data_IF_034524601042
#
_entry.id   IF_034524601042
#
_cell.length_a   1.000
_cell.length_b   1.000
_cell.length_c   1.000
_cell.angle_alpha   90.00
_cell.angle_beta   90.00
_cell.angle_gamma   90.00
#
_symmetry.space_group_name_H-M   'P 1'
#
loop_
_entity.id
_entity.type
_entity.pdbx_description
1 polymer ?
#
# COMPACT_ATOMS: atom_id res chain seq x y z
N UNK A 1 -15.58 21.38 -3.93
CA UNK A 1 -14.40 21.91 -3.67
C UNK A 1 -13.58 21.36 -4.46
N UNK A 2 -12.23 21.97 -5.21
CA UNK A 2 -11.15 21.69 -5.78
C UNK A 2 -10.40 20.82 -4.71
N UNK A 3 -10.27 19.17 -5.34
CA UNK A 3 -9.40 18.04 -4.34
C UNK A 3 -8.02 18.15 -5.18
N UNK A 4 -7.16 18.29 -4.36
CA UNK A 4 -5.45 17.74 -4.80
C UNK A 4 -5.13 16.79 -3.51
N UNK A 5 -4.43 15.99 -4.10
CA UNK A 5 -3.95 14.99 -3.32
C UNK A 5 -2.55 14.93 -4.07
N UNK A 6 -1.41 14.55 -2.50
CA UNK A 6 0.30 14.14 -2.80
C UNK A 6 0.26 13.07 -2.25
N UNK A 7 1.11 12.15 -2.48
CA UNK A 7 1.79 11.45 -2.17
C UNK A 7 3.35 11.38 -1.78
N UNK A 8 3.47 11.57 -0.43
CA UNK A 8 4.94 11.30 0.48
C UNK A 8 5.84 9.57 0.00
N UNK A 9 7.03 10.18 -0.41
CA UNK A 9 7.55 8.57 -0.69
C UNK A 9 8.30 8.36 1.00
N UNK A 10 7.78 7.09 1.29
CA UNK A 10 8.47 6.50 2.43
C UNK A 10 9.46 5.48 2.24
N UNK A 11 10.53 5.64 2.82
CA UNK A 11 11.34 4.71 2.58
C UNK A 11 11.20 3.69 3.14
N UNK A 12 11.59 1.96 3.05
CA UNK A 12 10.92 0.59 3.20
C UNK A 12 12.60 0.42 3.52
N UNK A 13 12.80 -0.02 4.88
CA UNK A 13 14.00 -0.75 5.71
C UNK A 13 13.95 -2.26 5.55
N UNK A 14 14.33 -3.18 5.02
CA UNK A 14 14.66 -4.90 5.01
C UNK A 14 14.54 -4.71 6.55
N UNK A 15 14.07 -6.32 7.36
CA UNK A 15 13.96 -6.38 8.91
C UNK A 15 13.95 -7.50 8.34
N UNK A 16 13.91 -8.39 7.96
CA UNK A 16 13.95 -10.10 7.23
C UNK A 16 14.02 -10.26 6.03
N UNK A 17 13.69 -11.48 5.52
CA UNK A 17 13.32 -12.12 4.23
C UNK A 17 11.71 -11.96 3.61
N UNK A 18 10.91 -11.24 4.41
CA UNK A 18 9.89 -11.23 4.47
C UNK A 18 8.82 -9.89 4.85
N UNK A 19 9.62 -9.23 5.72
CA UNK A 19 9.64 -8.51 6.24
C UNK A 19 9.95 -6.95 6.12
N UNK A 20 9.11 -5.40 5.94
CA UNK A 20 9.99 -4.25 5.83
C UNK A 20 9.41 -3.11 6.74
N UNK A 21 10.29 -2.31 7.47
CA UNK A 21 9.60 -1.15 7.98
C UNK A 21 9.62 -0.03 7.31
N UNK A 22 8.45 1.04 7.49
CA UNK A 22 8.97 2.49 7.43
C UNK A 22 8.56 3.07 8.37
N UNK A 23 8.81 4.30 8.56
CA UNK A 23 8.12 5.73 8.82
C UNK A 23 7.24 6.33 8.67
N UNK A 24 6.13 6.63 8.76
CA UNK A 24 4.83 7.55 8.27
C UNK A 24 4.89 8.74 9.18
N UNK A 25 4.71 9.89 8.64
CA UNK A 25 4.31 11.07 9.29
C UNK A 25 2.92 11.58 8.59
N UNK A 26 2.10 11.74 9.61
CA UNK A 26 0.78 11.67 8.91
C UNK A 26 0.62 13.38 9.17
N UNK A 27 1.75 13.81 9.51
CA UNK A 27 1.47 15.73 9.29
C UNK A 27 2.64 16.43 8.54
N UNK A 28 3.32 15.47 7.81
CA UNK A 28 4.56 15.62 6.80
C UNK A 28 4.03 17.02 5.53
N UNK A 29 2.56 16.67 5.43
CA UNK A 29 2.31 17.79 5.09
C UNK A 29 1.14 19.02 5.57
N UNK A 30 1.67 20.26 5.49
CA UNK A 30 1.10 20.96 6.54
C UNK A 30 0.25 21.66 5.80
N UNK A 31 -0.64 22.31 6.05
CA UNK A 31 -1.39 23.53 5.98
C UNK A 31 -1.25 24.65 5.81
N UNK A 32 -0.76 24.61 4.62
CA UNK A 32 -0.09 25.81 3.72
C UNK A 32 -0.67 26.63 2.91
N UNK A 33 -0.79 27.97 2.07
CA UNK A 33 -0.92 28.17 0.51
C UNK A 33 0.17 27.91 -0.28
N UNK A 34 -0.26 26.89 -1.00
CA UNK A 34 1.11 26.04 -1.43
C UNK A 34 1.04 26.73 -3.04
N UNK A 35 -0.11 27.80 -3.38
CA UNK A 35 -0.53 27.74 -4.87
C UNK A 35 -0.92 29.40 -5.26
N UNK A 36 -0.78 30.20 -3.98
CA UNK A 36 -1.40 31.43 -3.80
C UNK A 36 -2.76 31.75 -4.31
N UNK A 37 -3.65 30.53 -3.90
CA UNK A 37 -4.95 30.46 -4.07
C UNK A 37 -5.60 30.57 -2.83
N UNK A 38 -5.16 30.30 -1.93
CA UNK A 38 -5.51 30.08 -0.38
C UNK A 38 -4.96 28.87 0.11
N UNK A 39 -4.96 28.39 1.70
CA UNK A 39 -4.44 27.77 2.26
C UNK A 39 -5.36 26.19 1.95
N UNK A 40 -4.68 25.47 1.73
CA UNK A 40 -4.71 24.03 1.43
C UNK A 40 -4.52 23.04 3.02
N UNK A 41 -6.32 22.98 2.98
CA UNK A 41 -6.05 21.94 4.12
C UNK A 41 -5.82 20.43 4.04
N UNK A 42 -4.96 19.77 4.58
CA UNK A 42 -4.86 18.33 4.35
C UNK A 42 -5.28 17.56 5.03
N UNK A 43 -5.95 16.08 4.78
CA UNK A 43 -5.96 15.34 5.25
C UNK A 43 -5.27 13.49 5.22
N UNK A 44 -5.01 13.10 6.08
CA UNK A 44 -3.95 11.91 5.88
C UNK A 44 -5.12 10.75 5.41
N UNK A 45 -5.35 9.91 3.98
CA UNK A 45 -6.41 9.23 4.13
C UNK A 45 -5.70 7.89 3.61
N UNK A 46 -4.51 7.29 3.57
CA UNK A 46 -4.13 5.92 3.54
C UNK A 46 -2.57 6.38 3.66
N UNK A 47 -2.13 5.06 3.96
CA UNK A 47 -0.59 4.19 3.47
C UNK A 47 -0.92 3.61 2.47
N UNK A 48 0.31 3.28 1.50
CA UNK A 48 0.13 2.45 0.36
C UNK A 48 1.61 1.87 0.20
N UNK A 49 1.77 0.51 0.38
CA UNK A 49 3.26 -0.27 -0.15
C UNK A 49 2.90 -0.92 -1.29
N UNK A 50 3.67 -1.12 -2.21
CA UNK A 50 4.53 -1.71 -3.74
C UNK A 50 5.37 -2.48 -3.73
N UNK A 51 5.18 -4.17 -4.00
CA UNK A 51 6.38 -4.73 -4.34
C UNK A 51 6.42 -5.37 -5.64
N UNK A 52 7.09 -5.70 -6.11
CA UNK A 52 7.62 -6.07 -7.56
C UNK A 52 8.76 -7.36 -7.04
N UNK A 53 8.74 -8.77 -7.51
CA UNK A 53 9.29 -10.01 -7.59
C UNK A 53 11.10 -9.20 -8.18
N UNK A 54 11.19 -8.12 -9.13
CA UNK A 54 12.78 -8.36 -9.66
C UNK A 54 12.53 -6.67 -10.50
N UNK A 55 13.94 -5.80 -10.42
CA UNK A 55 13.60 -4.24 -11.13
C UNK A 55 13.09 -4.73 -12.68
N UNK A 56 12.92 -5.68 -13.17
CA UNK A 56 12.17 -5.96 -14.42
C UNK A 56 10.87 -4.56 -14.47
N UNK A 57 10.95 -3.62 -15.81
CA UNK A 57 9.95 -2.95 -15.75
C UNK A 57 8.56 -3.02 -16.17
N UNK A 58 8.47 -4.77 -16.28
CA UNK A 58 7.32 -5.13 -16.89
C UNK A 58 7.14 -6.15 -15.37
N UNK A 59 7.59 -5.97 -14.18
CA UNK A 59 7.11 -6.83 -13.56
C UNK A 59 6.10 -6.40 -12.60
N UNK A 60 5.29 -7.25 -12.44
CA UNK A 60 3.97 -6.83 -11.72
C UNK A 60 3.71 -6.55 -10.53
N UNK A 61 3.00 -4.74 -10.20
CA UNK A 61 3.18 -4.35 -8.92
C UNK A 61 2.32 -5.19 -7.78
N UNK A 62 2.41 -5.41 -6.98
CA UNK A 62 0.97 -5.82 -5.64
C UNK A 62 0.96 -4.71 -5.01
N UNK A 63 0.17 -4.36 -4.67
CA UNK A 63 0.10 -2.91 -3.71
C UNK A 63 -0.80 -3.73 -2.88
N UNK A 64 -0.18 -3.04 -1.69
CA UNK A 64 -1.50 -3.34 -0.05
C UNK A 64 -1.08 -2.03 0.14
N UNK A 65 -3.12 -1.94 0.62
CA UNK A 65 -2.86 -0.09 1.57
C UNK A 65 -3.69 -0.24 2.62
N UNK A 66 -3.48 0.63 3.81
CA UNK A 66 -3.92 0.49 5.07
C UNK A 66 -5.07 2.26 5.35
N UNK A 67 -6.12 1.91 4.65
CA UNK A 67 -6.80 3.30 5.58
C UNK A 67 -6.31 3.89 6.90
N UNK A 68 -6.53 5.05 6.76
CA UNK A 68 -6.02 6.12 7.63
C UNK A 68 -6.99 5.69 8.95
N UNK A 69 -8.02 5.12 9.00
CA UNK A 69 -8.61 5.33 10.51
C UNK A 69 -7.97 3.54 10.68
N UNK A 70 -7.28 2.35 9.64
CA UNK A 70 -6.52 1.24 10.15
C UNK A 70 -5.56 1.72 10.91
N UNK A 71 -5.19 2.29 9.97
CA UNK A 71 -3.56 2.90 10.09
C UNK A 71 -3.78 3.43 11.66
N UNK A 72 -4.43 4.58 12.15
CA UNK A 72 -4.40 5.15 13.48
C UNK A 72 -4.94 4.22 14.56
N UNK A 73 -5.89 3.46 14.35
CA UNK A 73 -6.21 2.60 14.99
C UNK A 73 -5.35 1.82 15.51
N UNK A 74 -4.21 1.28 15.22
CA UNK A 74 -2.93 0.36 14.90
C UNK A 74 -3.17 -0.90 14.44
N UNK A 75 -4.34 -0.97 13.62
CA UNK A 75 -4.36 -2.50 12.51
C UNK A 75 -3.99 -2.96 11.80
N UNK A 76 -3.98 -3.92 10.84
CA UNK A 76 -3.27 -4.25 9.67
C UNK A 76 -4.80 -4.54 8.82
N UNK A 77 -3.71 -4.52 7.83
CA UNK A 77 -4.74 -4.86 6.23
C UNK A 77 -4.41 -6.19 5.48
N UNK A 78 -4.95 -7.24 5.20
CA UNK A 78 -4.35 -8.45 4.72
C UNK A 78 -5.39 -8.41 2.94
N UNK A 79 -4.02 -8.22 2.34
CA UNK A 79 -4.80 -8.68 0.70
C UNK A 79 -4.74 -10.42 -0.04
N UNK A 80 -4.97 -10.31 -0.51
CA UNK A 80 -4.98 -11.84 -1.33
C UNK A 80 -4.14 -11.61 -2.87
N UNK A 81 -3.66 -12.01 -3.30
CA UNK A 81 -2.85 -12.25 -4.57
C UNK A 81 -2.74 -13.51 -5.19
N UNK A 82 -3.31 -13.67 -6.58
CA UNK A 82 -3.35 -15.04 -7.50
C UNK A 82 -1.90 -15.16 -7.75
N UNK A 83 -1.00 -16.29 -7.40
CA UNK A 83 0.40 -16.58 -8.16
C UNK A 83 0.88 -15.90 -9.65
N UNK A 84 -0.61 -15.83 -10.36
CA UNK A 84 -0.29 -16.01 -11.81
C UNK A 84 0.26 -14.97 -12.19
N UNK A 85 0.02 -13.98 -11.82
CA UNK A 85 0.33 -12.60 -12.31
C UNK A 85 1.86 -12.59 -11.12
N UNK A 86 2.83 -13.59 -10.63
CA UNK A 86 4.14 -13.41 -10.44
C UNK A 86 4.91 -13.91 -11.27
N UNK A 87 5.93 -13.63 -11.20
CA UNK A 87 6.39 -12.16 -11.42
C UNK A 87 6.06 -11.17 -12.04
N UNK A 88 5.50 -11.70 -13.52
CA UNK A 88 4.84 -10.71 -14.45
C UNK A 88 3.79 -11.49 -14.83
N UNK A 89 2.83 -9.80 -14.90
CA UNK A 89 1.38 -10.56 -15.32
C UNK A 89 1.43 -10.27 -16.94
N UNK A 90 0.60 -10.80 -18.53
CA UNK A 90 0.85 -10.50 -19.52
C UNK A 90 0.33 -9.32 -19.80
N UNK A 91 0.16 -8.05 -18.97
CA UNK A 91 -0.12 -6.60 -19.11
C UNK A 91 1.06 -5.81 -18.60
N UNK A 92 1.25 -5.26 -19.87
CA UNK A 92 2.39 -4.09 -19.39
C UNK A 92 1.93 -3.03 -18.10
N UNK A 93 3.09 -2.81 -17.13
CA UNK A 93 2.63 -2.01 -16.15
C UNK A 93 1.83 -2.37 -15.43
N UNK A 94 1.35 -3.78 -15.38
CA UNK A 94 0.17 -4.39 -14.29
C UNK A 94 0.55 -3.83 -12.93
N UNK A 95 -0.56 -2.93 -12.03
CA UNK A 95 -0.66 -3.43 -10.88
C UNK A 95 -1.93 -3.50 -10.32
N UNK A 96 -2.14 -5.29 -9.45
CA UNK A 96 -2.75 -5.42 -8.85
C UNK A 96 -2.95 -5.42 -7.31
N UNK A 97 -4.38 -5.05 -7.19
CA UNK A 97 -4.87 -4.76 -6.12
C UNK A 97 -5.51 -5.57 -5.07
N UNK A 98 -5.11 -6.65 -4.94
CA UNK A 98 -5.28 -7.68 -4.39
C UNK A 98 -6.95 -8.10 -4.45
N UNK A 99 -7.95 -8.96 -2.97
CA UNK A 99 -8.44 -9.48 -2.91
C UNK A 99 -8.47 -9.26 -1.39
N UNK A 100 -9.75 -8.64 -0.83
CA UNK A 100 -10.14 -8.73 0.91
C UNK A 100 -9.89 -10.12 1.54
N UNK A 101 -10.96 -11.19 0.65
CA UNK A 101 -10.81 -12.40 1.02
C UNK A 101 -11.04 -13.77 -0.16
N UNK A 102 -10.98 -14.76 0.07
CA UNK A 102 -11.07 -15.93 -0.98
C UNK A 102 -12.49 -16.39 -0.30
N UNK A 103 -13.11 -15.73 0.01
CA UNK A 103 -14.63 -16.42 0.15
C UNK A 103 -15.29 -17.33 -1.21
N UNK A 104 -15.10 -16.43 -2.34
CA UNK A 104 -15.37 -16.73 -3.66
C UNK A 104 -14.49 -17.83 -4.30
N UNK A 105 -13.56 -17.89 -3.94
CA UNK A 105 -12.20 -19.19 -4.38
C UNK A 105 -12.44 -20.48 -3.98
N UNK A 106 -12.61 -21.36 -4.64
CA UNK A 106 -12.56 -22.38 -4.34
C UNK A 106 -11.60 -23.03 -3.42
N UNK A 107 -12.08 -23.91 -2.40
CA UNK A 107 -10.83 -24.55 -1.37
C UNK A 107 -9.95 -24.66 -1.90
N UNK A 108 -9.63 -25.53 -3.37
CA UNK A 108 -8.52 -26.41 -4.07
C UNK A 108 -7.48 -25.42 -4.43
N UNK A 109 -8.23 -24.19 -4.83
CA UNK A 109 -7.89 -22.99 -6.08
C UNK A 109 -6.96 -21.76 -4.66
N UNK A 110 -7.26 -22.12 -3.38
CA UNK A 110 -6.56 -21.12 -2.40
C UNK A 110 -5.40 -21.09 -2.28
N UNK A 111 -4.55 -22.28 -2.53
CA UNK A 111 -3.20 -22.74 -2.92
C UNK A 111 -2.20 -21.88 -3.96
N UNK A 112 -3.28 -21.66 -4.93
CA UNK A 112 -2.78 -20.57 -5.83
C UNK A 112 -2.50 -19.36 -5.54
N UNK A 113 -3.00 -18.53 -4.26
CA UNK A 113 -2.87 -17.60 -3.76
C UNK A 113 -1.75 -16.93 -2.26
N UNK A 114 -1.11 -16.04 -2.76
CA UNK A 114 -0.10 -15.28 -1.85
C UNK A 114 -0.88 -14.29 -1.01
N UNK A 115 -0.32 -14.27 0.09
CA UNK A 115 -1.27 -12.34 0.88
C UNK A 115 0.29 -11.38 1.20
N UNK A 116 0.10 -10.35 1.26
CA UNK A 116 0.77 -9.30 1.67
C UNK A 116 0.01 -8.45 2.88
N UNK A 117 0.43 -9.04 4.30
CA UNK A 117 0.14 -7.33 4.97
C UNK A 117 0.69 -6.22 5.47
N UNK A 118 -0.08 -5.54 5.59
CA UNK A 118 0.60 -4.22 6.16
C UNK A 118 -0.79 -3.76 7.76
N UNK A 119 0.61 -3.47 8.16
CA UNK A 119 0.63 -3.09 9.62
C UNK A 119 0.88 -2.05 10.13
N UNK A 120 0.28 -0.79 10.87
CA UNK A 120 0.81 -0.01 11.12
C UNK A 120 0.35 0.57 12.99
N UNK A 121 1.88 0.97 13.87
CA UNK A 121 1.44 1.27 15.10
C UNK A 121 2.17 2.70 15.27
N UNK A 122 1.33 3.03 16.37
CA UNK A 122 1.63 4.42 16.66
C UNK A 122 3.21 4.35 17.41
N UNK A 123 4.43 5.10 16.93
CA UNK A 123 5.63 5.90 17.15
C UNK A 123 5.28 5.87 18.77
N UNK A 124 6.03 5.09 19.40
CA UNK A 124 6.19 5.64 20.68
C UNK A 124 6.98 6.75 21.07
N UNK A 125 6.73 8.10 21.42
CA UNK A 125 7.99 9.03 21.88
C UNK A 125 9.29 8.72 21.94
#
# INVERSE_FOLDING_TARGET
MPRISTNEVVKLERVSDTEFAGRVYVDQVLDEDYYGRGVCRWEFVEVRASFRASDDPYATWFVVKLPAEAAEAGSNEKLFYWNGYYPNAEIDNYAEFGNASLDKVPEAQRSEFFEIELSAAGATP
#
